data_IF_160351845943
#
_entry.id   IF_160351845943
#
_cell.length_a   1.000
_cell.length_b   1.000
_cell.length_c   1.000
_cell.angle_alpha   90.00
_cell.angle_beta   90.00
_cell.angle_gamma   90.00
#
_symmetry.space_group_name_H-M   'P 1'
#
loop_
_entity.id
_entity.type
_entity.pdbx_description
1 polymer ?
#
# COMPACT_ATOMS: atom_id res chain seq x y z
N UNK A 1 9.41 8.80 17.98
CA UNK A 1 10.09 8.24 17.44
C UNK A 1 9.77 6.64 17.03
N UNK A 2 9.65 5.90 16.33
CA UNK A 2 10.03 4.63 16.85
C UNK A 2 11.40 3.88 15.96
N UNK A 3 11.86 3.27 17.43
CA UNK A 3 13.40 2.04 17.00
C UNK A 3 13.30 1.46 15.87
N UNK A 4 14.18 1.07 15.47
CA UNK A 4 14.67 0.03 14.15
C UNK A 4 14.05 -1.18 14.38
N UNK A 5 14.35 -1.43 15.88
CA UNK A 5 12.95 -2.95 15.86
C UNK A 5 11.63 -2.56 16.26
N UNK A 6 11.29 -1.64 16.58
CA UNK A 6 9.68 -1.23 16.38
C UNK A 6 9.35 -1.55 15.21
N UNK A 7 10.19 -0.83 14.09
CA UNK A 7 9.93 -1.08 12.85
C UNK A 7 9.54 -2.45 12.37
N UNK A 8 10.73 -3.19 12.87
CA UNK A 8 10.87 -4.61 12.13
C UNK A 8 9.91 -5.30 12.72
N UNK A 9 9.14 -5.20 13.84
CA UNK A 9 8.10 -5.65 14.45
C UNK A 9 6.78 -5.51 13.41
N UNK A 10 6.77 -4.07 12.75
CA UNK A 10 5.90 -3.70 11.85
C UNK A 10 5.84 -4.55 10.62
N UNK A 11 6.71 -5.35 10.14
CA UNK A 11 6.80 -5.78 8.50
C UNK A 11 5.23 -6.60 8.66
N UNK A 12 4.83 -6.55 7.24
CA UNK A 12 3.90 -7.21 6.70
C UNK A 12 4.01 -8.82 7.25
N UNK A 13 4.85 -9.27 7.36
CA UNK A 13 5.43 -10.57 7.19
C UNK A 13 4.59 -11.05 9.37
N UNK A 14 5.02 -10.11 10.18
CA UNK A 14 4.62 -9.71 11.34
C UNK A 14 3.75 -9.75 11.97
N UNK A 15 3.05 -9.10 11.00
CA UNK A 15 1.46 -9.08 11.11
C UNK A 15 0.40 -9.59 10.21
N UNK A 16 0.97 -10.44 10.13
CA UNK A 16 0.02 -11.49 9.95
C UNK A 16 -1.48 -11.74 9.69
N UNK A 17 -1.85 -12.02 11.14
CA UNK A 17 -2.77 -11.73 11.88
C UNK A 17 -3.75 -10.78 11.95
N UNK A 18 -2.67 -9.61 12.17
CA UNK A 18 -3.89 -9.08 12.01
C UNK A 18 -4.11 -7.96 10.60
N UNK A 19 -3.81 -8.14 9.74
CA UNK A 19 -4.01 -8.39 8.35
C UNK A 19 -5.07 -9.12 8.02
N UNK A 20 -4.71 -10.69 8.18
CA UNK A 20 -6.33 -11.20 8.16
C UNK A 20 -7.31 -11.03 8.54
N UNK A 21 -7.53 -9.77 9.48
CA UNK A 21 -8.91 -9.04 10.06
C UNK A 21 -9.57 -8.93 8.62
N UNK A 22 -9.24 -8.28 7.92
CA UNK A 22 -9.40 -7.97 6.73
C UNK A 22 -10.12 -8.70 5.70
N UNK A 23 -9.70 -10.06 5.78
CA UNK A 23 -10.47 -10.83 4.93
C UNK A 23 -11.72 -10.84 5.48
N UNK A 24 -13.15 -11.20 4.42
CA UNK A 24 -14.19 -11.09 4.42
C UNK A 24 -15.11 -9.00 4.94
N UNK A 25 -13.99 -8.49 4.77
CA UNK A 25 -14.86 -7.08 5.24
C UNK A 25 -14.51 -6.03 4.22
N UNK A 26 -15.37 -5.41 3.77
CA UNK A 26 -15.55 -4.36 2.65
C UNK A 26 -14.07 -3.45 3.21
N UNK A 27 -13.73 -2.88 2.33
CA UNK A 27 -12.76 -1.52 1.94
C UNK A 27 -14.19 -0.48 1.62
N UNK A 28 -13.65 0.47 2.69
CA UNK A 28 -14.55 1.19 3.04
C UNK A 28 -14.05 2.59 2.42
N UNK A 29 -12.71 2.85 2.84
CA UNK A 29 -12.43 4.06 1.86
C UNK A 29 -10.93 4.21 1.99
N UNK A 30 -9.76 4.28 1.32
CA UNK A 30 -8.53 5.15 1.10
C UNK A 30 -8.36 6.41 1.57
N UNK A 31 -7.79 6.55 2.45
CA UNK A 31 -7.05 7.97 2.60
C UNK A 31 -5.35 7.78 2.55
N UNK A 32 -4.65 9.26 1.89
CA UNK A 32 -3.59 9.22 1.57
C UNK A 32 -3.02 10.75 1.97
N UNK A 33 -1.82 10.77 2.80
CA UNK A 33 -1.34 12.29 3.30
C UNK A 33 -0.45 12.35 2.35
N UNK A 34 -0.30 13.80 2.11
CA UNK A 34 0.22 14.99 1.32
C UNK A 34 1.38 15.66 1.93
N UNK A 35 2.72 15.54 1.62
CA UNK A 35 3.50 16.57 2.41
C UNK A 35 3.65 18.10 1.50
N UNK A 36 2.93 17.91 0.90
CA UNK A 36 3.25 19.66 -0.06
C UNK A 36 1.66 19.80 -0.39
N UNK A 37 1.55 21.50 -0.54
CA UNK A 37 0.51 21.64 -1.36
C UNK A 37 0.11 21.16 -2.44
N UNK A 38 -0.86 20.40 -2.74
CA UNK A 38 -1.50 19.78 -3.71
C UNK A 38 -1.37 20.78 -4.84
N UNK A 39 -2.21 21.87 -4.46
CA UNK A 39 -1.97 22.91 -5.85
C UNK A 39 -1.62 23.67 -6.17
N UNK A 40 -0.22 23.82 -5.67
CA UNK A 40 0.97 24.23 -5.94
C UNK A 40 1.54 23.08 -6.80
N UNK A 41 1.71 22.11 -6.79
CA UNK A 41 1.86 20.65 -7.53
C UNK A 41 1.20 20.59 -9.04
N UNK A 42 0.17 20.58 -8.82
CA UNK A 42 -1.36 20.26 -9.71
C UNK A 42 -1.17 22.01 -10.73
N UNK A 43 -0.54 22.94 -10.53
CA UNK A 43 -0.08 23.97 -11.42
C UNK A 43 0.88 24.00 -12.25
N UNK A 44 1.51 23.09 -11.70
CA UNK A 44 2.73 22.91 -13.09
C UNK A 44 2.41 21.87 -13.85
N UNK A 45 1.56 21.51 -13.83
CA UNK A 45 0.32 20.79 -15.19
C UNK A 45 1.56 19.38 -15.49
N UNK A 46 2.06 18.19 -14.82
CA UNK A 46 2.80 17.34 -14.93
C UNK A 46 2.45 16.37 -14.14
N UNK A 47 1.00 16.35 -13.86
CA UNK A 47 0.09 15.55 -12.76
C UNK A 47 -0.97 15.69 -12.77
N UNK A 48 -2.35 14.69 -13.02
CA UNK A 48 -3.41 14.96 -12.63
C UNK A 48 -3.98 14.82 -10.88
N UNK A 49 -4.57 15.05 -10.27
CA UNK A 49 -5.09 15.13 -8.76
C UNK A 49 -5.26 13.34 -8.12
N UNK A 50 -5.78 12.79 -9.61
CA UNK A 50 -5.54 10.85 -9.82
C UNK A 50 -4.21 10.54 -9.38
N UNK A 51 -3.36 11.01 -10.60
CA UNK A 51 -1.88 10.64 -10.10
C UNK A 51 -1.38 10.75 -9.11
N UNK A 52 -1.27 12.47 -8.63
CA UNK A 52 -0.57 12.61 -7.25
C UNK A 52 -1.10 11.35 -6.70
N UNK A 53 -2.11 11.32 -6.44
CA UNK A 53 -2.96 10.18 -5.17
C UNK A 53 -2.37 8.58 -5.42
N UNK A 54 -1.91 8.22 -6.76
CA UNK A 54 -1.49 7.19 -6.85
C UNK A 54 0.09 6.92 -6.30
N UNK A 55 0.68 8.21 -7.01
CA UNK A 55 2.12 8.28 -7.08
C UNK A 55 2.73 9.85 -6.12
N UNK A 56 2.82 8.93 -4.73
CA UNK A 56 3.41 9.84 -3.60
C UNK A 56 3.99 9.67 -2.68
N UNK A 57 5.08 10.08 -1.78
CA UNK A 57 5.57 9.83 -0.93
C UNK A 57 4.73 9.43 0.29
N UNK A 58 3.80 10.19 0.77
CA UNK A 58 3.00 9.98 2.11
C UNK A 58 2.87 8.27 2.70
N UNK A 59 2.14 8.43 3.57
CA UNK A 59 1.31 6.92 4.09
C UNK A 59 0.10 7.05 3.12
N UNK A 60 -0.33 5.85 3.69
CA UNK A 60 -1.63 5.25 2.93
C UNK A 60 -2.72 4.65 4.55
N UNK A 61 -3.79 5.56 4.71
CA UNK A 61 -5.01 4.36 5.31
C UNK A 61 -5.77 4.10 4.37
N UNK A 62 -6.15 2.18 5.18
CA UNK A 62 -7.53 1.72 4.53
C UNK A 62 -8.34 1.44 5.31
N UNK A 63 -9.01 1.59 4.96
CA UNK A 63 -10.21 2.04 6.10
C UNK A 63 -11.44 0.50 5.52
N UNK A 64 -11.76 -0.48 6.69
CA UNK A 64 -12.49 -1.49 6.68
C UNK A 64 -13.69 -0.93 7.50
N UNK A 65 -14.47 -2.43 7.10
CA UNK A 65 -15.91 -2.92 8.08
C UNK A 65 -15.55 -3.09 9.48
N UNK A 66 -16.21 -2.52 10.46
CA UNK A 66 -16.07 -3.12 11.76
C UNK A 66 -14.62 -1.90 12.33
N UNK A 67 -14.16 -1.16 12.12
CA UNK A 67 -13.76 -0.11 12.69
C UNK A 67 -12.48 -0.56 12.37
N UNK A 68 -11.73 -1.04 11.45
CA UNK A 68 -10.64 -1.87 11.26
C UNK A 68 -9.54 -0.93 10.83
N UNK A 69 -8.56 0.03 10.83
CA UNK A 69 -7.65 0.60 9.98
C UNK A 69 -7.11 -0.08 10.31
N UNK A 70 -5.75 0.31 8.95
CA UNK A 70 -4.42 0.22 8.86
C UNK A 70 -3.68 1.61 7.94
N UNK A 71 -2.73 1.61 9.23
CA UNK A 71 -2.06 2.54 8.33
C UNK A 71 -0.89 2.06 7.49
N UNK A 72 -0.27 2.03 6.44
CA UNK A 72 0.78 1.85 5.51
C UNK A 72 1.54 2.97 5.36
N UNK A 73 3.27 2.43 5.44
CA UNK A 73 4.11 3.48 5.08
C UNK A 73 5.67 2.72 4.64
N UNK A 74 6.57 3.68 4.31
CA UNK A 74 8.16 3.17 3.89
C UNK A 74 8.68 3.04 5.16
N UNK A 75 9.43 2.01 5.32
CA UNK A 75 10.72 1.96 6.01
C UNK A 75 11.85 2.14 4.94
N UNK A 76 12.39 3.24 4.55
CA UNK A 76 13.31 3.81 3.13
C UNK A 76 14.45 2.86 3.86
N UNK A 77 15.09 2.67 4.80
CA UNK A 77 16.26 2.14 5.42
C UNK A 77 16.48 0.34 4.64
N UNK A 78 15.14 -0.10 5.54
CA UNK A 78 15.39 -1.12 4.64
C UNK A 78 14.22 -1.50 3.81
N UNK A 79 13.97 -0.71 3.17
CA UNK A 79 13.62 -0.80 1.67
C UNK A 79 12.21 -1.68 1.35
N UNK A 80 11.22 -1.43 2.65
CA UNK A 80 10.33 -2.24 3.09
C UNK A 80 9.37 -1.58 3.44
N UNK A 81 7.96 -2.05 3.54
CA UNK A 81 6.63 -1.78 3.47
C UNK A 81 6.35 -2.00 5.20
N UNK A 82 5.73 -0.64 6.20
CA UNK A 82 5.72 -1.33 7.23
C UNK A 82 4.02 -1.04 7.64
N UNK A 83 3.48 -1.69 8.43
CA UNK A 83 2.02 -1.83 8.86
C UNK A 83 1.63 -1.12 10.46
N UNK A 84 0.74 -0.32 10.61
CA UNK A 84 0.80 0.30 11.51
C UNK A 84 -0.84 -0.26 11.79
N UNK A 85 -0.89 -0.74 13.23
CA UNK A 85 -2.15 -0.70 13.77
C UNK A 85 -3.16 0.63 13.95
N UNK A 86 -4.79 1.07 13.19
CA UNK A 86 -4.74 2.21 13.23
C UNK A 86 -4.73 3.36 12.43
N UNK A 87 -5.18 4.36 12.31
CA UNK A 87 -4.68 5.51 11.38
C UNK A 87 -3.22 6.34 11.83
N UNK A 88 -2.45 6.43 11.12
CA UNK A 88 -1.35 7.43 11.81
C UNK A 88 -1.38 9.03 12.11
N UNK A 89 -0.78 9.31 12.83
CA UNK A 89 -1.01 10.61 13.13
C UNK A 89 -0.12 11.64 12.35
N UNK A 90 -0.65 12.36 11.63
CA UNK A 90 -0.02 13.35 11.45
C UNK A 90 0.55 14.32 11.78
N UNK A 91 1.91 15.03 11.47
CA UNK A 91 2.88 15.64 12.63
C UNK A 91 2.03 17.43 12.08
N UNK A 92 1.08 17.49 11.79
CA UNK A 92 0.18 18.67 11.15
C UNK A 92 0.82 19.55 10.20
N UNK A 93 1.50 19.01 9.35
CA UNK A 93 2.26 19.95 7.95
C UNK A 93 1.06 19.22 6.95
N UNK A 94 0.65 17.81 7.11
CA UNK A 94 0.17 16.45 5.73
C UNK A 94 -0.95 16.52 5.82
N UNK A 95 -1.53 17.17 4.94
CA UNK A 95 -3.08 17.06 4.53
C UNK A 95 -3.36 15.50 4.02
N UNK A 96 -4.84 15.11 4.46
CA UNK A 96 -5.42 14.08 4.10
C UNK A 96 -6.38 14.06 3.55
N UNK A 97 -6.41 13.21 2.30
CA UNK A 97 -7.35 13.19 1.33
C UNK A 97 -7.85 12.09 1.03
N UNK A 98 -9.08 11.75 0.70
CA UNK A 98 -9.79 10.50 0.76
C UNK A 98 -10.36 10.14 -0.70
N UNK A 99 -10.16 8.61 -1.00
CA UNK A 99 -9.78 8.15 -2.50
C UNK A 99 -11.47 8.84 -2.79
N UNK A 100 -12.18 8.44 -1.84
CA UNK A 100 -13.87 8.76 -2.40
C UNK A 100 -14.27 10.23 -3.30
N UNK A 101 -13.40 11.28 -2.56
CA UNK A 101 -13.99 12.74 -3.12
C UNK A 101 -12.72 12.98 -4.01
N UNK A 102 -11.79 12.27 -4.40
CA UNK A 102 -11.02 12.36 -5.88
C UNK A 102 -11.63 12.71 -7.10
N UNK A 103 -11.49 13.32 -7.97
CA UNK A 103 -12.23 13.36 -8.87
C UNK A 103 -11.93 12.24 -10.10
N UNK A 104 -12.98 11.98 -11.28
CA UNK A 104 -13.12 11.06 -12.29
C UNK A 104 -11.63 10.14 -12.38
N UNK A 105 -10.73 10.93 -12.67
CA UNK A 105 -9.46 10.19 -13.42
C UNK A 105 -9.02 9.15 -12.24
N UNK A 106 -9.43 8.71 -11.17
CA UNK A 106 -9.19 7.34 -10.35
C UNK A 106 -10.15 6.59 -10.07
N UNK A 107 -11.27 6.77 -10.91
CA UNK A 107 -12.61 5.88 -11.23
C UNK A 107 -12.10 4.37 -10.88
N UNK A 108 -10.75 3.74 -11.64
CA UNK A 108 -10.72 2.71 -11.32
C UNK A 108 -10.14 2.31 -9.79
N UNK A 109 -9.23 2.96 -9.40
CA UNK A 109 -9.27 2.99 -7.65
C UNK A 109 -10.62 3.35 -6.83
N UNK A 110 -11.71 4.17 -7.31
CA UNK A 110 -12.41 3.84 -6.31
C UNK A 110 -13.60 2.82 -6.76
N UNK A 111 -13.35 2.10 -8.15
CA UNK A 111 -14.25 0.87 -7.79
C UNK A 111 -13.72 -0.10 -6.88
N UNK A 112 -12.76 -0.08 -5.88
CA UNK A 112 -12.21 -0.64 -5.13
C UNK A 112 -12.98 -0.70 -4.07
N UNK A 113 -13.38 0.63 -3.71
CA UNK A 113 -14.41 1.14 -2.63
C UNK A 113 -15.05 0.00 -2.20
N UNK A 114 -16.29 -0.51 -1.27
CA UNK A 114 -17.08 -1.38 -1.09
C UNK A 114 -16.85 -2.56 -1.55
N UNK A 115 -15.71 -2.97 -1.55
CA UNK A 115 -15.87 -4.40 -2.61
C UNK A 115 -15.35 -5.23 -1.03
N UNK A 116 -15.62 -6.37 -0.72
CA UNK A 116 -15.28 -7.35 0.24
C UNK A 116 -13.48 -7.60 -0.36
N UNK A 117 -12.77 -8.15 0.75
CA UNK A 117 -11.37 -8.05 0.81
C UNK A 117 -11.67 -9.73 0.75
N UNK A 118 -10.92 -10.77 0.07
CA UNK A 118 -10.40 -12.09 -0.62
C UNK A 118 -9.57 -12.47 0.16
N UNK A 119 -8.19 -11.91 0.02
CA UNK A 119 -6.93 -11.90 0.32
C UNK A 119 -6.03 -10.80 1.19
N UNK A 120 -5.13 -11.15 1.47
CA UNK A 120 -4.22 -10.11 1.73
C UNK A 120 -3.03 -10.78 1.37
N UNK A 121 -2.00 -9.96 0.51
CA UNK A 121 -0.84 -10.74 -0.21
C UNK A 121 0.43 -10.46 0.17
N UNK A 122 1.68 -10.57 0.65
CA UNK A 122 2.86 -9.93 0.80
C UNK A 122 4.00 -10.36 -0.49
N UNK A 123 4.43 -8.75 -0.90
CA UNK A 123 5.30 -9.38 -2.27
C UNK A 123 6.77 -9.28 -1.82
N UNK A 124 7.70 -9.99 -2.00
CA UNK A 124 9.07 -9.66 -1.50
C UNK A 124 10.11 -9.66 -2.95
N UNK A 125 10.74 -8.99 -2.84
CA UNK A 125 12.10 -8.45 -4.20
C UNK A 125 12.81 -9.65 -4.29
N UNK A 126 12.87 -9.79 -5.67
CA UNK A 126 14.14 -10.55 -5.75
C UNK A 126 15.26 -9.89 -6.16
N UNK A 127 16.41 -9.96 -5.01
CA UNK A 127 17.37 -9.47 -5.03
C UNK A 127 18.76 -10.88 -5.09
N UNK A 128 19.16 -9.71 -5.83
CA UNK A 128 20.45 -10.54 -6.81
C UNK A 128 21.80 -9.96 -5.86
N UNK A 129 21.21 -9.90 -4.68
CA UNK A 129 22.54 -9.01 -3.47
C UNK A 129 22.08 -10.03 -2.00
N UNK A 130 23.42 -10.11 -1.89
CA UNK A 130 24.00 -10.29 -0.55
C UNK A 130 23.04 -10.29 0.84
N UNK A 131 22.07 -9.82 0.82
CA UNK A 131 21.18 -9.97 2.05
C UNK A 131 20.14 -10.95 2.29
N UNK A 132 20.94 -11.79 3.88
CA UNK A 132 19.63 -12.68 4.07
C UNK A 132 18.51 -12.21 4.66
N UNK A 133 17.70 -11.13 4.31
CA UNK A 133 16.14 -11.17 4.24
C UNK A 133 15.46 -10.44 3.62
N UNK A 134 14.58 -11.21 2.92
CA UNK A 134 13.87 -10.80 1.57
C UNK A 134 13.43 -9.28 1.83
N UNK A 135 13.11 -8.30 1.36
CA UNK A 135 12.67 -7.33 1.55
C UNK A 135 11.24 -7.33 1.06
N UNK A 136 10.48 -6.77 1.96
CA UNK A 136 8.78 -6.59 1.80
C UNK A 136 8.48 -5.42 0.96
N UNK A 137 8.73 -5.62 -0.20
CA UNK A 137 8.42 -4.12 -1.03
C UNK A 137 6.87 -4.04 -1.49
N UNK A 138 6.13 -4.70 -1.51
CA UNK A 138 4.39 -4.73 -1.80
C UNK A 138 3.96 -5.49 -0.06
N UNK A 139 2.49 -4.60 -0.32
CA UNK A 139 1.39 -4.88 0.01
C UNK A 139 0.33 -5.03 -0.64
N UNK A 140 -0.78 -6.55 -0.96
CA UNK A 140 -2.10 -6.11 -1.85
C UNK A 140 -3.29 -6.41 -1.16
N UNK A 141 -4.28 -6.50 -1.58
CA UNK A 141 -5.77 -6.81 -0.85
C UNK A 141 -6.09 -7.09 -2.09
N UNK A 142 -6.44 -8.53 -2.00
CA UNK A 142 -7.74 -8.83 -3.49
C UNK A 142 -8.46 -8.47 -3.25
N UNK A 143 -9.51 -7.88 -3.58
CA UNK A 143 -10.86 -7.14 -3.43
C UNK A 143 -12.00 -8.20 -4.52
N UNK A 144 -12.83 -8.67 -4.03
CA UNK A 144 -14.05 -9.34 -4.75
C UNK A 144 -14.07 -8.39 -6.45
N UNK A 145 -14.30 -9.39 -7.57
CA UNK A 145 -14.57 -9.04 -9.06
C UNK A 145 -13.38 -8.65 -9.59
N UNK A 146 -12.00 -9.65 -8.59
CA UNK A 146 -10.88 -9.61 -9.01
C UNK A 146 -9.99 -8.44 -9.26
N UNK A 147 -10.08 -7.76 -8.43
CA UNK A 147 -9.80 -5.91 -8.54
C UNK A 147 -8.66 -6.22 -7.10
N UNK A 148 -7.40 -6.16 -7.37
CA UNK A 148 -6.17 -6.10 -6.84
C UNK A 148 -5.74 -4.63 -6.38
N UNK A 149 -6.16 -4.63 -5.22
CA UNK A 149 -5.40 -3.03 -4.63
C UNK A 149 -3.88 -3.08 -4.08
N UNK A 150 -2.81 -2.43 -4.56
CA UNK A 150 -1.41 -2.85 -4.13
C UNK A 150 -0.75 -0.95 -3.64
N UNK A 151 -0.19 -1.27 -2.78
CA UNK A 151 0.90 -0.50 -2.03
C UNK A 151 1.77 -0.75 -1.85
N UNK A 152 2.83 -0.06 -2.86
CA UNK A 152 4.04 -0.84 -2.68
C UNK A 152 5.62 0.43 -3.27
N UNK A 153 6.89 0.10 -2.54
CA UNK A 153 7.99 1.16 -2.41
C UNK A 153 8.33 1.24 -4.07
N UNK A 154 8.62 0.00 -4.53
CA UNK A 154 10.12 -0.13 -5.79
C UNK A 154 9.37 -0.59 -6.66
N UNK A 155 9.07 0.75 -7.79
CA UNK A 155 8.67 0.08 -9.39
C UNK A 155 9.18 1.40 -10.60
N UNK A 156 9.62 2.16 -9.95
CA UNK A 156 10.12 3.19 -11.13
C UNK A 156 11.88 3.62 -11.05
N UNK A 157 12.48 3.22 -9.72
CA UNK A 157 14.03 3.84 -9.86
C UNK A 157 13.83 4.89 -8.64
N UNK A 158 12.74 5.13 -7.94
CA UNK A 158 12.69 6.37 -6.89
C UNK A 158 12.32 5.47 -5.51
N UNK A 159 13.10 5.12 -4.34
CA UNK A 159 13.04 4.48 -3.48
C UNK A 159 11.96 5.22 -2.49
N UNK A 160 11.82 6.22 -2.16
CA UNK A 160 11.48 7.18 -1.95
C UNK A 160 9.66 7.38 -1.33
N UNK A 161 9.19 6.81 -2.54
CA UNK A 161 7.72 6.95 -2.91
C UNK A 161 6.87 5.46 -2.73
N UNK A 162 5.88 5.37 -2.24
CA UNK A 162 5.04 4.52 -2.30
C UNK A 162 3.82 4.83 -3.12
N UNK A 163 3.35 3.97 -3.68
CA UNK A 163 3.08 3.47 -4.99
C UNK A 163 1.33 2.89 -4.49
N UNK A 164 0.13 3.34 -5.03
CA UNK A 164 -0.90 2.71 -4.41
C UNK A 164 -1.46 2.68 -6.16
N UNK A 165 -1.34 1.40 -6.28
CA UNK A 165 -1.47 0.91 -7.86
C UNK A 165 -2.60 -0.29 -7.92
N UNK A 166 -3.28 -0.24 -9.12
CA UNK A 166 -4.00 -1.62 -9.05
C UNK A 166 -2.81 -2.93 -9.91
N UNK A 167 -3.24 -4.03 -9.51
CA UNK A 167 -2.55 -5.21 -9.66
C UNK A 167 -2.26 -5.34 -11.55
N UNK A 168 -3.10 -4.98 -12.14
CA UNK A 168 -2.35 -5.33 -13.85
C UNK A 168 -1.47 -4.35 -14.14
N UNK A 169 -0.78 -2.87 -13.19
CA UNK A 169 -0.15 -2.00 -13.30
C UNK A 169 1.55 -2.20 -12.59
N UNK A 170 1.78 -3.74 -12.22
CA UNK A 170 2.42 -3.58 -11.43
C UNK A 170 3.52 -4.79 -12.51
N UNK A 171 4.63 -4.13 -12.04
CA UNK A 171 5.61 -5.03 -13.11
C UNK A 171 6.20 -5.97 -12.34
N UNK A 172 6.03 -7.32 -12.51
CA UNK A 172 5.35 -8.74 -11.60
C UNK A 172 7.05 -8.97 -11.90
N UNK A 173 7.80 -9.23 -12.91
CA UNK A 173 8.83 -9.45 -13.22
C UNK A 173 9.75 -8.99 -12.28
N UNK A 174 9.71 -8.06 -11.46
CA UNK A 174 10.43 -7.38 -10.17
C UNK A 174 10.27 -8.07 -9.23
N UNK A 175 8.93 -8.61 -8.95
CA UNK A 175 8.81 -9.31 -7.90
C UNK A 175 9.46 -11.40 -7.41
N UNK A 176 9.60 -11.66 -6.57
CA UNK A 176 10.67 -12.84 -6.53
C UNK A 176 9.80 -14.06 -6.43
N UNK A 177 8.22 -13.38 -5.07
CA UNK A 177 7.61 -14.48 -4.50
C UNK A 177 6.72 -13.64 -4.38
N UNK A 178 5.30 -14.11 -3.80
CA UNK A 178 4.31 -13.57 -3.13
C UNK A 178 3.55 -14.63 -1.93
N UNK A 179 3.66 -14.35 -0.93
CA UNK A 179 2.44 -15.00 0.43
C UNK A 179 1.27 -14.66 0.47
N UNK A 180 0.10 -15.39 -0.11
CA UNK A 180 -1.23 -15.54 0.23
C UNK A 180 -1.46 -15.77 1.60
N UNK A 181 -2.11 -14.48 2.86
CA UNK A 181 -2.24 -14.93 3.87
C UNK A 181 -4.07 -15.51 4.20
N UNK A 182 -4.42 -15.22 3.31
CA UNK A 182 -5.94 -16.37 2.78
C UNK A 182 -5.75 -17.80 2.73
N UNK A 183 -4.47 -18.54 1.89
CA UNK A 183 -4.18 -19.26 1.69
C UNK A 183 -2.75 -20.30 2.61
N UNK A 184 -2.56 -19.32 3.16
CA UNK A 184 -1.15 -19.48 4.17
C UNK A 184 -0.01 -20.07 3.52
N UNK A 185 0.30 -19.85 2.37
CA UNK A 185 1.47 -20.48 1.54
C UNK A 185 2.13 -19.29 0.75
N UNK A 186 3.33 -19.68 0.23
CA UNK A 186 3.46 -18.99 -1.18
C UNK A 186 2.97 -19.56 -2.49
N UNK A 187 2.51 -18.07 -3.02
CA UNK A 187 1.99 -18.26 -4.80
C UNK A 187 3.15 -17.85 -5.54
N UNK A 188 2.83 -18.38 -6.85
CA UNK A 188 3.45 -17.83 -8.14
C UNK A 188 2.86 -16.55 -8.40
N UNK A 189 4.04 -15.95 -8.41
CA UNK A 189 3.49 -14.37 -8.69
C UNK A 189 3.11 -14.00 -10.37
N UNK A 190 3.33 -14.93 -10.95
CA UNK A 190 2.67 -14.75 -12.66
C UNK A 190 1.32 -15.44 -12.84
N UNK A 191 0.88 -16.07 -11.59
CA UNK A 191 -0.80 -16.70 -11.92
C UNK A 191 -1.60 -15.98 -11.37
#
# INVERSE_FOLDING_TARGET
>A
MYTDDELLALLPSKQKDFLAQSIGRRLLEVERFFGSDVPSFLEGGYFSEADYFSYNSGAVHLHFEGDLTYGLDIYGSELSIVVFPGALSSDGFMKLYQLSEIAAASRNLKDCLGRICQDVRIWTLQEDFESEEAKEVALSFLLAGERELFYCIYLLDDFDSGYLLLGQDIPREKVASCFSIARGEYIDPGR
#
